data_IF_013459273024
#
_entry.id   IF_013459273024
#
_cell.length_a   1.000
_cell.length_b   1.000
_cell.length_c   1.000
_cell.angle_alpha   90.00
_cell.angle_beta   90.00
_cell.angle_gamma   90.00
#
_symmetry.space_group_name_H-M   'P 1'
#
loop_
_entity.id
_entity.type
_entity.pdbx_description
1 polymer ?
#
# COMPACT_ATOMS: atom_id res chain seq x y z
N UNK A 1 -2.19 -13.83 55.11
CA UNK A 1 -1.36 -14.61 55.08
C UNK A 1 -1.47 -15.43 53.41
N UNK A 2 -0.50 -14.95 52.83
CA UNK A 2 -0.73 -15.67 51.02
C UNK A 2 -0.01 -17.09 51.39
N UNK A 3 -0.09 -17.89 51.14
CA UNK A 3 0.03 -19.06 50.46
C UNK A 3 0.07 -19.49 49.06
N UNK A 4 0.82 -19.50 48.33
CA UNK A 4 1.15 -19.88 46.85
C UNK A 4 1.23 -21.94 46.94
N UNK A 5 0.51 -22.35 46.48
CA UNK A 5 0.75 -23.97 45.56
C UNK A 5 1.20 -23.53 44.75
N UNK A 6 2.49 -24.49 44.54
CA UNK A 6 3.32 -25.21 43.43
C UNK A 6 2.58 -26.23 42.74
N UNK A 7 2.03 -25.80 41.52
CA UNK A 7 1.78 -27.14 40.38
C UNK A 7 3.31 -27.55 39.98
N UNK A 8 3.86 -28.87 40.50
CA UNK A 8 4.70 -29.12 39.11
C UNK A 8 4.03 -29.96 38.20
N UNK A 9 5.11 -29.25 37.22
CA UNK A 9 5.38 -29.41 36.14
C UNK A 9 5.74 -31.04 35.73
N UNK A 10 5.02 -31.91 34.42
CA UNK A 10 5.82 -32.85 34.39
C UNK A 10 5.82 -34.51 35.56
N UNK A 11 4.64 -34.84 35.01
CA UNK A 11 4.64 -36.05 35.31
C UNK A 11 3.67 -37.44 34.38
N UNK A 12 4.63 -37.68 32.94
CA UNK A 12 3.85 -38.47 32.41
C UNK A 12 4.67 -40.02 32.26
N UNK A 13 4.54 -40.67 32.75
CA UNK A 13 5.17 -41.78 33.18
C UNK A 13 5.88 -42.18 31.78
N UNK A 14 7.04 -43.03 32.07
CA UNK A 14 7.82 -44.16 30.65
C UNK A 14 7.02 -45.44 31.72
N UNK A 15 6.25 -45.90 30.97
CA UNK A 15 6.04 -47.35 31.17
C UNK A 15 5.93 -48.14 29.65
N UNK A 16 7.13 -49.05 30.17
CA UNK A 16 7.04 -50.46 28.92
C UNK A 16 7.16 -49.86 27.42
N UNK A 17 7.97 -49.94 26.96
CA UNK A 17 8.78 -50.61 25.55
C UNK A 17 8.70 -52.13 25.41
N UNK A 18 7.42 -52.40 24.77
CA UNK A 18 7.79 -53.53 23.57
C UNK A 18 8.64 -53.04 22.78
N UNK A 19 9.88 -54.35 22.86
CA UNK A 19 10.45 -54.28 21.19
C UNK A 19 10.31 -54.27 19.73
N UNK A 20 9.60 -53.54 19.03
CA UNK A 20 9.28 -53.47 17.75
C UNK A 20 10.55 -53.76 17.58
N UNK A 21 10.54 -55.76 16.31
CA UNK A 21 11.36 -56.38 15.97
C UNK A 21 11.59 -55.24 14.49
N UNK A 22 13.31 -54.96 14.53
CA UNK A 22 14.10 -54.29 13.70
C UNK A 22 14.11 -55.02 12.70
N UNK A 23 13.26 -55.37 11.29
CA UNK A 23 13.74 -56.13 10.23
C UNK A 23 13.16 -55.27 9.09
N UNK A 24 12.32 -54.21 8.52
CA UNK A 24 11.64 -53.75 7.57
C UNK A 24 11.87 -52.15 7.63
N UNK A 25 12.39 -51.47 9.00
CA UNK A 25 13.11 -50.27 8.55
C UNK A 25 13.71 -49.22 7.95
N UNK A 26 14.61 -50.33 7.29
CA UNK A 26 16.07 -49.92 6.96
C UNK A 26 15.54 -49.78 5.23
N UNK A 27 14.52 -50.57 4.77
CA UNK A 27 14.20 -50.93 3.28
C UNK A 27 13.32 -49.70 2.56
N UNK A 28 12.65 -49.32 3.55
CA UNK A 28 11.43 -47.69 3.69
C UNK A 28 12.74 -46.70 3.64
N UNK A 29 13.29 -46.76 4.55
CA UNK A 29 14.64 -45.25 4.59
C UNK A 29 14.96 -45.25 2.95
N UNK A 30 15.51 -46.61 2.67
CA UNK A 30 16.52 -46.19 1.67
C UNK A 30 15.63 -46.26 0.48
N UNK A 31 14.27 -46.82 0.21
CA UNK A 31 13.42 -46.45 -0.66
C UNK A 31 12.81 -44.86 -0.65
N UNK A 32 12.60 -44.33 0.24
CA UNK A 32 12.58 -42.73 0.49
C UNK A 32 13.57 -41.69 -0.02
N UNK A 33 15.19 -42.53 0.08
CA UNK A 33 16.37 -41.45 -0.21
C UNK A 33 16.11 -41.79 -1.83
N UNK A 34 15.82 -43.01 -2.01
CA UNK A 34 15.94 -43.23 -4.09
C UNK A 34 15.14 -42.16 -4.73
N UNK A 35 14.07 -42.30 -4.01
CA UNK A 35 13.01 -41.42 -4.65
C UNK A 35 13.25 -39.72 -4.55
N UNK A 36 14.04 -39.34 -3.42
CA UNK A 36 14.49 -37.93 -3.48
C UNK A 36 15.65 -37.40 -4.42
N UNK A 37 16.17 -38.56 -4.69
CA UNK A 37 17.17 -38.38 -5.68
C UNK A 37 17.31 -38.37 -7.35
N UNK A 38 15.90 -39.08 -7.89
CA UNK A 38 15.65 -39.23 -9.22
C UNK A 38 14.85 -37.26 -9.66
N UNK A 39 14.72 -36.59 -9.40
CA UNK A 39 13.69 -35.34 -9.67
C UNK A 39 14.64 -34.43 -10.37
N UNK A 40 16.20 -34.13 -10.05
CA UNK A 40 17.44 -33.43 -10.47
C UNK A 40 17.63 -33.70 -11.90
N UNK A 41 16.58 -33.50 -12.71
CA UNK A 41 17.04 -33.38 -14.30
C UNK A 41 15.55 -32.44 -15.32
N UNK A 42 16.42 -31.50 -15.74
CA UNK A 42 15.56 -30.75 -16.55
C UNK A 42 14.43 -29.87 -16.76
N UNK A 43 14.76 -28.66 -16.12
CA UNK A 43 13.57 -27.73 -17.17
C UNK A 43 14.47 -26.46 -17.39
N UNK A 44 15.06 -26.10 -18.72
CA UNK A 44 15.82 -24.74 -18.66
C UNK A 44 14.80 -24.05 -19.61
N UNK A 45 13.98 -22.96 -18.67
CA UNK A 45 13.13 -21.55 -18.92
C UNK A 45 14.14 -20.25 -19.27
N UNK A 46 14.11 -20.07 -20.80
CA UNK A 46 14.84 -18.82 -21.04
C UNK A 46 14.59 -18.11 -20.85
N UNK A 47 14.81 -17.11 -19.88
CA UNK A 47 13.92 -15.27 -19.36
C UNK A 47 14.65 -14.85 -18.39
N UNK A 48 15.93 -14.72 -19.08
CA UNK A 48 16.89 -13.62 -17.99
C UNK A 48 16.54 -12.58 -18.79
N UNK A 49 15.78 -11.51 -18.32
CA UNK A 49 16.51 -10.01 -18.69
C UNK A 49 17.41 -9.54 -18.12
N UNK A 50 18.44 -8.87 -18.34
CA UNK A 50 19.36 -8.01 -17.88
C UNK A 50 19.16 -7.62 -17.35
N UNK A 51 19.24 -7.39 -16.23
CA UNK A 51 18.81 -5.85 -15.35
C UNK A 51 20.50 -5.35 -15.18
N UNK A 52 20.14 -4.04 -16.17
CA UNK A 52 21.66 -3.36 -16.61
C UNK A 52 21.85 -2.41 -15.11
N UNK A 53 22.62 -2.78 -14.28
CA UNK A 53 23.14 -1.99 -13.23
C UNK A 53 23.30 -0.14 -13.63
N UNK A 54 22.86 0.53 -14.84
CA UNK A 54 23.12 1.30 -14.91
C UNK A 54 22.25 2.20 -15.76
N UNK A 55 20.74 2.28 -14.43
CA UNK A 55 19.66 3.09 -14.78
C UNK A 55 19.80 4.29 -13.29
N UNK A 56 20.31 5.34 -14.22
CA UNK A 56 20.00 6.58 -13.09
C UNK A 56 18.77 6.69 -12.65
N UNK A 57 18.35 6.74 -11.51
CA UNK A 57 17.28 6.56 -10.90
C UNK A 57 17.02 8.31 -11.35
N UNK A 58 15.27 8.25 -11.93
CA UNK A 58 14.73 8.65 -12.45
C UNK A 58 13.66 9.50 -11.32
N UNK A 59 14.22 10.91 -10.44
CA UNK A 59 12.95 11.36 -9.47
C UNK A 59 12.33 11.87 -10.24
N UNK A 60 10.56 12.16 -9.36
CA UNK A 60 9.75 12.51 -9.92
C UNK A 60 9.62 13.74 -9.12
N UNK A 61 9.00 14.88 -9.86
CA UNK A 61 8.48 16.52 -9.33
C UNK A 61 7.23 17.00 -9.41
N UNK A 62 6.54 17.54 -8.68
CA UNK A 62 5.66 17.88 -8.29
C UNK A 62 5.62 19.44 -8.84
N UNK A 63 5.66 19.81 -10.20
CA UNK A 63 6.23 20.78 -10.65
C UNK A 63 5.16 22.41 -10.22
N UNK A 64 3.40 22.28 -10.33
CA UNK A 64 2.50 23.12 -10.46
C UNK A 64 1.32 22.55 -10.26
N UNK A 65 0.55 22.96 -9.30
CA UNK A 65 -0.94 22.39 -9.07
C UNK A 65 -1.99 23.89 -9.42
N UNK A 66 -3.21 23.37 -10.37
CA UNK A 66 -4.23 23.74 -10.06
C UNK A 66 -5.53 23.29 -9.77
N UNK A 67 -6.59 23.79 -9.64
CA UNK A 67 -7.95 23.66 -8.93
C UNK A 67 -8.79 24.35 -9.83
N UNK A 68 -9.49 23.25 -10.10
CA UNK A 68 -11.15 23.50 -10.76
C UNK A 68 -12.09 22.94 -9.39
N UNK A 69 -13.03 23.64 -8.87
CA UNK A 69 -14.37 23.46 -8.30
C UNK A 69 -15.51 23.06 -9.04
N UNK A 70 -16.52 22.11 -8.81
CA UNK A 70 -17.48 21.92 -9.51
C UNK A 70 -18.25 23.13 -9.48
N UNK A 71 -18.52 23.54 -8.99
CA UNK A 71 -19.47 25.25 -9.02
C UNK A 71 -18.93 25.75 -10.27
N UNK A 72 -17.63 26.13 -10.29
CA UNK A 72 -17.06 26.95 -11.56
C UNK A 72 -17.41 26.38 -12.85
N UNK A 73 -18.08 25.42 -13.01
CA UNK A 73 -18.52 24.50 -14.34
C UNK A 73 -20.04 25.02 -14.53
N UNK A 74 -20.67 25.55 -13.69
CA UNK A 74 -22.09 26.53 -14.04
C UNK A 74 -21.36 27.90 -14.65
N UNK A 75 -19.76 28.65 -15.24
CA UNK A 75 -19.76 29.66 -15.44
C UNK A 75 -19.56 29.14 -17.23
N UNK A 76 -19.51 30.26 -17.63
CA UNK A 76 -18.93 30.08 -19.16
C UNK A 76 -17.90 29.57 -19.79
N UNK A 77 -16.74 30.15 -18.45
CA UNK A 77 -15.59 29.60 -18.81
C UNK A 77 -14.94 29.62 -17.35
N UNK A 78 -14.71 28.61 -16.81
CA UNK A 78 -14.63 28.20 -15.62
C UNK A 78 -12.49 27.83 -15.42
N UNK A 79 -12.00 28.95 -15.22
CA UNK A 79 -10.83 29.34 -14.51
C UNK A 79 -10.53 28.47 -13.39
N UNK A 80 -8.95 27.54 -13.77
CA UNK A 80 -8.35 27.06 -12.33
C UNK A 80 -8.01 28.21 -11.44
N UNK A 81 -7.72 27.86 -9.95
CA UNK A 81 -6.78 28.51 -9.08
C UNK A 81 -5.92 27.85 -8.99
N UNK A 82 -4.81 28.47 -8.38
CA UNK A 82 -3.43 27.84 -7.55
C UNK A 82 -3.78 27.99 -6.15
N UNK A 83 -3.75 26.51 -5.56
CA UNK A 83 -3.50 26.67 -4.33
C UNK A 83 -1.96 27.06 -3.53
N UNK A 84 -2.32 27.34 -2.14
CA UNK A 84 -0.81 27.16 -1.70
C UNK A 84 -0.27 26.20 -1.29
N UNK A 85 -0.65 24.97 -1.42
CA UNK A 85 -0.08 23.89 -0.59
C UNK A 85 -0.51 22.91 -1.22
N UNK A 86 -0.83 21.80 -1.85
CA UNK A 86 -1.14 20.17 -2.11
C UNK A 86 -1.05 19.54 -0.91
N UNK A 87 -2.17 18.27 -0.50
CA UNK A 87 -2.00 17.92 0.64
C UNK A 87 -2.69 16.21 0.48
N UNK A 88 -1.84 15.30 0.09
CA UNK A 88 -2.35 13.87 -0.38
C UNK A 88 -2.29 13.38 1.15
N UNK A 89 -3.10 12.68 1.24
CA UNK A 89 -3.76 12.26 2.59
C UNK A 89 -4.06 10.54 2.08
N UNK A 90 -3.45 9.54 2.42
CA UNK A 90 -3.64 7.99 2.71
C UNK A 90 -3.98 7.45 3.88
N UNK A 91 -5.24 6.97 3.43
CA UNK A 91 -5.97 6.32 4.60
C UNK A 91 -7.17 5.00 4.17
N UNK A 92 -7.29 4.28 4.76
CA UNK A 92 -8.59 3.23 4.90
C UNK A 92 -9.54 3.15 5.48
N UNK A 93 -10.72 2.92 5.47
CA UNK A 93 -12.25 2.96 5.89
C UNK A 93 -11.99 2.14 7.37
N UNK A 94 -11.04 1.05 6.97
CA UNK A 94 -10.90 -0.26 8.23
C UNK A 94 -9.65 0.65 9.22
N UNK A 95 -9.11 1.49 9.02
CA UNK A 95 -7.88 2.14 9.71
C UNK A 95 -8.47 3.00 10.52
N UNK A 96 -8.16 2.25 11.86
CA UNK A 96 -8.66 2.84 13.31
C UNK A 96 -7.65 4.04 13.40
N UNK A 97 -6.43 4.25 13.33
CA UNK A 97 -5.73 5.83 13.67
C UNK A 97 -5.76 6.76 12.31
N UNK A 98 -6.30 6.46 11.06
CA UNK A 98 -6.89 7.17 9.88
C UNK A 98 -7.94 8.22 10.63
N UNK A 99 -8.82 7.78 11.41
CA UNK A 99 -10.41 8.29 11.65
C UNK A 99 -9.52 9.92 11.90
N UNK A 100 -8.45 9.98 13.19
CA UNK A 100 -8.04 11.10 13.29
C UNK A 100 -7.35 11.94 12.64
N UNK A 101 -6.89 11.38 12.33
CA UNK A 101 -6.40 12.43 10.64
C UNK A 101 -7.06 12.63 10.14
N UNK A 102 -8.48 12.15 9.39
CA UNK A 102 -9.42 12.08 8.98
C UNK A 102 -10.08 13.75 9.56
N UNK A 103 -11.04 13.62 10.32
CA UNK A 103 -11.36 14.53 11.34
C UNK A 103 -10.31 16.03 11.28
N UNK A 104 -9.05 15.60 11.11
CA UNK A 104 -7.73 16.98 11.15
C UNK A 104 -8.17 17.76 9.77
N UNK A 105 -8.18 16.77 8.68
CA UNK A 105 -7.70 17.14 7.14
C UNK A 105 -9.58 17.98 7.09
N UNK A 106 -10.60 17.76 7.46
CA UNK A 106 -12.09 18.27 7.54
C UNK A 106 -12.15 19.55 7.86
N UNK A 107 -11.22 19.94 8.93
CA UNK A 107 -10.89 21.25 9.14
C UNK A 107 -10.31 22.32 8.51
N UNK A 108 -9.57 21.86 7.11
CA UNK A 108 -8.59 22.16 6.47
C UNK A 108 -8.84 23.56 5.66
N UNK A 109 -8.51 24.96 5.41
CA UNK A 109 -9.78 25.53 4.44
C UNK A 109 -9.25 25.50 3.08
N UNK A 110 -9.93 24.96 2.42
CA UNK A 110 -9.90 24.20 1.18
C UNK A 110 -10.36 24.98 -0.19
N UNK A 111 -10.24 26.58 0.59
CA UNK A 111 -10.03 27.82 -0.14
C UNK A 111 -8.93 28.18 -0.77
N UNK A 112 -7.91 27.80 0.14
CA UNK A 112 -6.53 28.07 -0.19
C UNK A 112 -5.73 26.61 -0.20
N UNK A 113 -6.14 25.59 0.31
CA UNK A 113 -5.02 24.57 0.23
C UNK A 113 -6.00 23.24 -0.75
N UNK A 114 -5.14 22.73 -1.55
CA UNK A 114 -5.84 21.60 -2.00
C UNK A 114 -5.59 20.03 -1.70
N UNK A 115 -6.73 19.16 -1.39
CA UNK A 115 -6.63 17.61 -0.43
C UNK A 115 -6.52 16.91 -1.81
N UNK A 116 -6.38 15.93 -1.15
CA UNK A 116 -6.66 14.48 -2.09
C UNK A 116 -6.49 13.79 -0.62
N UNK A 117 -7.84 12.79 -1.00
CA UNK A 117 -8.14 11.51 -0.45
C UNK A 117 -7.54 10.69 -0.85
N UNK A 118 -6.82 9.39 -0.64
CA UNK A 118 -6.59 8.04 -1.53
C UNK A 118 -6.67 7.03 -0.22
N UNK A 119 -7.73 6.37 -0.80
CA UNK A 119 -8.00 4.63 -0.46
C UNK A 119 -7.08 3.69 -1.28
N UNK A 120 -5.87 3.51 -0.86
CA UNK A 120 -4.90 2.64 -1.63
C UNK A 120 -4.81 1.42 -1.20
N UNK A 121 -5.97 0.52 -0.53
CA UNK A 121 -5.81 -0.51 -0.12
C UNK A 121 -7.74 -0.92 -0.92
N UNK A 122 -6.79 -2.29 -1.46
CA UNK A 122 -7.98 -3.43 -2.24
C UNK A 122 -9.30 -3.80 -0.93
N UNK A 123 -9.11 -3.70 0.24
CA UNK A 123 -9.94 -3.97 1.03
C UNK A 123 -10.89 -2.77 1.32
N UNK A 124 -11.13 -1.66 0.92
CA UNK A 124 -11.81 -0.36 0.71
C UNK A 124 -12.73 -1.05 -0.37
N UNK A 125 -13.60 -0.31 -0.25
CA UNK A 125 -15.18 -0.45 -1.31
C UNK A 125 -14.96 0.81 -1.93
N UNK A 126 -14.09 2.14 -1.76
CA UNK A 126 -14.00 2.70 -2.60
C UNK A 126 -12.33 2.81 -3.09
N UNK A 127 -11.67 1.60 -2.61
CA UNK A 127 -10.55 1.43 -3.63
C UNK A 127 -10.10 1.98 -4.95
N UNK A 128 -8.92 2.96 -5.32
CA UNK A 128 -9.01 3.28 -6.59
C UNK A 128 -7.29 2.74 -6.52
N UNK A 129 -7.55 1.73 -8.29
CA UNK A 129 -5.87 1.60 -8.57
C UNK A 129 -4.92 2.43 -8.50
N UNK A 130 -4.99 3.75 -8.86
CA UNK A 130 -4.14 4.84 -9.10
C UNK A 130 -3.80 5.21 -8.06
N UNK A 131 -4.63 5.57 -6.95
CA UNK A 131 -3.97 5.83 -5.49
C UNK A 131 -3.23 4.78 -4.93
N UNK A 132 -3.76 3.77 -5.27
CA UNK A 132 -2.97 2.68 -4.78
C UNK A 132 -1.42 2.52 -5.32
N UNK A 133 -1.02 2.89 -6.59
CA UNK A 133 -0.12 2.85 -7.63
C UNK A 133 0.68 4.62 -6.82
N UNK A 134 0.17 5.26 -6.59
CA UNK A 134 0.49 6.57 -5.66
C UNK A 134 1.10 6.15 -4.47
N UNK A 135 0.83 5.75 -3.54
CA UNK A 135 0.94 5.47 -2.26
C UNK A 135 2.36 4.30 -2.75
N UNK A 136 2.38 3.12 -3.30
CA UNK A 136 3.40 2.10 -3.40
C UNK A 136 4.53 2.22 -3.89
N UNK A 137 4.42 3.11 -5.41
CA UNK A 137 5.20 2.96 -6.60
C UNK A 137 5.85 4.05 -6.64
N UNK A 138 4.94 5.74 -6.90
CA UNK A 138 5.25 6.78 -6.37
C UNK A 138 5.84 7.06 -5.36
N UNK A 139 5.47 7.16 -4.52
CA UNK A 139 6.02 7.73 -2.59
C UNK A 139 6.94 6.46 -2.32
N UNK A 140 6.39 4.87 -2.37
CA UNK A 140 6.84 4.03 -1.52
C UNK A 140 6.75 4.13 -0.51
N UNK A 141 5.33 4.59 0.26
CA UNK A 141 4.45 4.38 1.44
C UNK A 141 4.58 3.47 1.90
N UNK A 142 4.63 3.24 3.03
CA UNK A 142 4.46 1.25 3.58
C UNK A 142 3.99 1.42 5.25
N UNK A 143 2.95 2.98 5.23
CA UNK A 143 2.31 2.92 6.53
C UNK A 143 0.72 3.69 6.35
N UNK A 144 -0.29 3.51 6.38
CA UNK A 144 -1.29 4.56 7.12
C UNK A 144 -1.31 4.84 8.21
N UNK A 145 -2.11 5.87 8.69
CA UNK A 145 -2.28 6.83 7.72
C UNK A 145 -0.90 7.77 7.60
N UNK A 146 -0.89 8.01 6.32
CA UNK A 146 -0.15 8.79 5.90
C UNK A 146 -0.10 10.17 4.93
N UNK A 147 0.48 12.11 5.02
CA UNK A 147 -0.04 12.91 4.41
C UNK A 147 1.47 13.47 4.18
N UNK A 148 1.58 13.55 2.45
CA UNK A 148 2.16 13.83 1.85
C UNK A 148 1.86 15.44 1.07
N UNK A 149 2.91 16.28 1.91
CA UNK A 149 2.51 17.13 1.54
C UNK A 149 3.57 18.27 0.04
N UNK A 150 2.69 18.83 -0.75
CA UNK A 150 3.87 19.44 -1.99
C UNK A 150 4.79 18.43 -2.72
N UNK A 151 4.23 17.31 -2.93
CA UNK A 151 4.70 15.96 -3.39
C UNK A 151 6.30 15.45 -2.45
N UNK A 152 6.63 16.19 -1.51
CA UNK A 152 7.90 15.62 -0.89
C UNK A 152 8.06 16.21 0.25
N UNK A 153 6.84 16.35 1.21
CA UNK A 153 7.10 16.52 2.55
C UNK A 153 6.24 15.63 3.26
N UNK A 154 6.71 14.67 4.08
CA UNK A 154 6.16 13.53 4.71
C UNK A 154 5.35 13.56 6.21
N UNK A 155 4.45 12.95 6.61
CA UNK A 155 4.67 13.08 7.97
C UNK A 155 3.39 11.82 8.24
N UNK A 156 4.00 10.70 8.90
CA UNK A 156 3.26 9.73 9.29
C UNK A 156 2.68 9.01 10.32
N UNK A 157 1.65 8.39 10.31
CA UNK A 157 0.79 7.74 11.90
C UNK A 157 -0.12 9.07 11.87
N UNK A 158 -0.56 9.24 13.14
CA UNK A 158 -1.77 9.56 13.53
C UNK A 158 -0.61 10.98 14.43
N UNK A 159 0.28 10.82 15.24
CA UNK A 159 1.00 11.52 16.20
C UNK A 159 1.53 12.77 14.94
N UNK A 160 2.20 12.20 13.89
CA UNK A 160 3.06 13.36 13.36
C UNK A 160 1.95 13.97 12.26
N UNK A 161 0.57 13.38 12.23
CA UNK A 161 -0.42 14.10 11.50
C UNK A 161 -0.95 15.68 12.00
N UNK A 162 -0.74 15.95 14.04
CA UNK A 162 -1.16 16.60 14.34
C UNK A 162 0.12 17.82 14.22
N UNK A 163 1.31 17.35 13.68
CA UNK A 163 2.29 18.76 13.52
C UNK A 163 1.54 19.26 11.68
N UNK A 164 0.61 19.10 10.82
CA UNK A 164 0.00 19.28 9.47
C UNK A 164 -0.09 20.69 10.05
N UNK A 165 -1.23 21.28 10.32
CA UNK A 165 -1.26 23.06 10.54
C UNK A 165 0.21 23.44 10.75
N UNK A 166 1.20 23.09 11.77
CA UNK A 166 2.34 23.83 11.57
C UNK A 166 3.16 23.80 10.34
N UNK A 167 3.48 22.76 9.63
CA UNK A 167 3.69 22.17 8.49
C UNK A 167 3.52 23.25 7.43
N UNK A 168 2.12 23.00 7.38
CA UNK A 168 1.97 24.22 6.48
C UNK A 168 1.95 25.74 6.36
N UNK A 169 2.58 26.05 8.13
CA UNK A 169 2.62 27.71 8.06
C UNK A 169 3.73 27.81 7.91
N UNK A 170 5.00 26.88 7.76
CA UNK A 170 6.61 26.82 7.47
C UNK A 170 7.01 26.88 6.45
N UNK A 171 6.13 25.90 5.58
CA UNK A 171 6.97 25.55 4.05
C UNK A 171 5.72 26.24 3.44
N UNK A 172 5.79 26.97 2.11
CA UNK A 172 5.69 27.82 0.63
C UNK A 172 6.75 26.83 -0.19
N UNK A 173 5.59 26.46 -0.90
CA UNK A 173 6.29 26.13 -2.24
C UNK A 173 5.26 26.83 -3.39
N UNK A 174 6.39 27.20 -4.15
CA UNK A 174 5.39 27.76 -5.55
C UNK A 174 5.47 27.33 -6.43
N UNK A 175 4.27 26.97 -6.47
CA UNK A 175 3.89 26.29 -7.77
C UNK A 175 3.78 27.32 -9.37
N UNK A 176 4.32 26.72 -9.94
CA UNK A 176 4.58 27.42 -11.14
C UNK A 176 5.07 26.42 -12.48
N UNK A 177 4.31 26.71 -13.41
CA UNK A 177 4.88 25.59 -14.85
C UNK A 177 3.00 25.62 -15.94
N UNK A 178 2.29 25.66 -15.27
CA UNK A 178 0.71 25.66 -16.41
C UNK A 178 0.78 27.38 -16.06
N UNK A 179 0.33 27.67 -17.46
CA UNK A 179 0.74 29.22 -17.96
C UNK A 179 -1.11 29.55 -18.30
N UNK A 180 -2.00 28.39 -18.64
CA UNK A 180 -3.18 28.93 -18.65
C UNK A 180 -4.10 27.41 -18.34
N UNK A 181 -5.28 26.99 -17.86
CA UNK A 181 -5.88 26.05 -17.84
C UNK A 181 -7.16 26.77 -17.15
N UNK A 182 -7.82 25.99 -18.00
CA UNK A 182 -9.78 26.38 -17.88
C UNK A 182 -10.33 25.18 -18.64
N UNK A 183 -11.56 25.17 -18.01
CA UNK A 183 -12.74 24.49 -18.87
C UNK A 183 -13.67 25.22 -19.14
N UNK A 184 -13.87 24.82 -20.37
CA UNK A 184 -15.18 25.64 -21.62
C UNK A 184 -15.89 24.94 -21.74
N UNK A 185 -17.05 24.86 -21.80
CA UNK A 185 -18.32 23.36 -22.41
C UNK A 185 -17.51 21.79 -22.23
N UNK A 186 -17.51 21.75 -21.07
CA UNK A 186 -16.92 20.67 -20.86
C UNK A 186 -15.45 20.25 -21.82
N UNK A 187 -14.65 21.09 -22.46
CA UNK A 187 -13.74 20.78 -22.79
C UNK A 187 -12.03 21.68 -22.34
N UNK A 188 -11.77 20.80 -21.46
CA UNK A 188 -10.14 21.18 -20.96
C UNK A 188 -9.17 22.11 -22.00
N UNK A 189 -8.59 23.45 -21.97
CA UNK A 189 -8.11 23.76 -22.07
C UNK A 189 -6.70 24.15 -21.68
N UNK A 190 -5.54 23.91 -21.46
CA UNK A 190 -4.67 24.05 -21.09
C UNK A 190 -3.24 24.13 -21.91
N UNK A 191 -2.19 24.69 -21.16
CA UNK A 191 -0.63 24.50 -21.27
C UNK A 191 0.28 24.75 -20.67
N UNK A 192 1.65 24.27 -21.25
CA UNK A 192 2.96 24.55 -20.24
C UNK A 192 4.13 24.49 -21.43
N UNK A 193 4.78 25.59 -20.78
CA UNK A 193 6.27 25.70 -21.32
C UNK A 193 7.45 24.64 -20.96
N UNK A 194 6.72 23.86 -20.26
CA UNK A 194 7.73 22.53 -19.90
C UNK A 194 7.40 21.10 -20.71
N UNK A 195 7.99 20.18 -20.40
CA UNK A 195 7.67 18.78 -21.38
C UNK A 195 6.96 17.78 -20.19
N UNK A 196 6.40 18.33 -19.47
CA UNK A 196 6.27 17.74 -17.63
C UNK A 196 4.55 17.20 -18.12
N UNK A 197 3.85 16.09 -18.23
CA UNK A 197 2.70 15.44 -17.89
C UNK A 197 1.63 16.11 -16.83
N UNK A 198 0.76 16.73 -17.18
CA UNK A 198 -0.70 17.06 -17.03
C UNK A 198 -1.07 15.26 -15.92
N UNK A 199 -1.29 15.46 -14.78
CA UNK A 199 -2.20 14.29 -14.22
C UNK A 199 -3.34 15.45 -13.05
N UNK A 200 -4.39 14.18 -13.55
CA UNK A 200 -6.02 15.41 -13.22
C UNK A 200 -6.39 14.16 -12.19
N UNK A 201 -6.87 14.14 -10.59
CA UNK A 201 -7.66 13.47 -10.26
C UNK A 201 -8.93 14.18 -9.97
N UNK A 202 -10.03 13.53 -10.30
CA UNK A 202 -10.67 13.73 -9.45
C UNK A 202 -11.62 13.41 -8.85
N UNK A 203 -11.81 13.97 -7.45
CA UNK A 203 -12.50 13.99 -5.71
C UNK A 203 -13.62 14.42 -5.73
N UNK A 204 -14.22 13.58 -4.92
CA UNK A 204 -15.96 13.26 -5.00
C UNK A 204 -16.08 12.74 -2.96
N UNK A 205 -17.33 13.61 -2.71
CA UNK A 205 -17.93 13.54 -1.15
C UNK A 205 -18.14 11.60 -1.14
N UNK A 206 -17.55 11.09 -0.30
CA UNK A 206 -17.92 9.55 -0.55
C UNK A 206 -18.13 8.95 0.73
N UNK A 207 -19.29 8.72 1.10
CA UNK A 207 -19.35 7.88 2.31
C UNK A 207 -18.53 6.77 2.57
N UNK A 208 -17.79 7.14 4.05
CA UNK A 208 -16.86 5.86 4.69
C UNK A 208 -18.02 4.62 5.06
N UNK A 209 -17.43 3.68 4.61
CA UNK A 209 -17.66 2.35 5.23
C UNK A 209 -18.26 1.91 6.18
N UNK A 210 -17.58 2.31 7.44
CA UNK A 210 -17.77 1.66 8.62
C UNK A 210 -18.49 2.49 9.83
N UNK A 211 -18.94 3.69 9.06
CA UNK A 211 -19.43 4.32 9.61
C UNK A 211 -20.44 6.08 9.08
N UNK A 212 -20.46 7.08 9.68
CA UNK A 212 -21.74 8.27 8.79
C UNK A 212 -20.97 9.13 8.48
N UNK A 213 -19.75 9.08 8.52
CA UNK A 213 -19.34 10.40 8.17
C UNK A 213 -18.94 10.20 6.37
N UNK A 214 -18.47 11.46 5.78
CA UNK A 214 -17.91 11.25 4.38
C UNK A 214 -16.62 11.88 5.03
N UNK A 215 -16.12 11.29 3.13
CA UNK A 215 -14.61 12.10 3.00
C UNK A 215 -14.87 13.11 2.11
N UNK A 216 -14.84 14.02 1.80
CA UNK A 216 -15.07 14.87 1.34
C UNK A 216 -14.10 15.42 0.29
N UNK A 217 -13.42 14.92 0.09
CA UNK A 217 -12.42 14.88 -1.01
C UNK A 217 -11.57 13.35 -1.82
N UNK A 218 -12.16 12.42 -1.41
CA UNK A 218 -11.58 11.20 -2.07
C UNK A 218 -11.71 10.96 -3.39
N UNK A 219 -10.24 10.80 -4.18
CA UNK A 219 -9.77 10.26 -4.85
C UNK A 219 -10.82 9.31 -5.78
N UNK A 220 -11.84 9.73 -6.57
CA UNK A 220 -12.46 8.50 -7.62
C UNK A 220 -12.29 8.16 -8.83
N UNK A 221 -11.57 8.88 -9.12
CA UNK A 221 -11.01 8.89 -11.04
C UNK A 221 -9.99 9.47 -11.29
N UNK A 222 -8.94 9.29 -12.45
CA UNK A 222 -7.83 9.73 -12.75
C UNK A 222 -7.43 9.85 -14.15
N UNK A 223 -7.16 11.09 -14.79
CA UNK A 223 -6.54 10.79 -15.87
C UNK A 223 -4.82 11.34 -16.23
N UNK A 224 -4.27 11.05 -17.11
CA UNK A 224 -3.15 11.66 -17.40
C UNK A 224 -3.12 12.34 -18.61
N UNK A 225 -2.34 13.16 -19.36
CA UNK A 225 -2.28 14.18 -20.47
C UNK A 225 -1.21 15.00 -20.66
N UNK A 226 -0.54 14.32 -21.87
CA UNK A 226 0.94 14.34 -22.47
C UNK A 226 0.90 16.28 -22.74
N UNK A 227 2.12 16.62 -22.30
CA UNK A 227 2.56 18.15 -22.72
C UNK A 227 2.06 18.77 -24.52
N UNK A 228 1.44 17.51 -25.11
CA UNK A 228 1.11 17.69 -26.79
C UNK A 228 -0.23 17.80 -27.43
N UNK A 229 -0.65 17.46 -26.34
CA UNK A 229 -2.49 17.61 -26.08
C UNK A 229 -2.82 18.67 -25.27
N UNK A 230 -3.20 20.25 -25.93
CA UNK A 230 -3.45 20.98 -25.21
C UNK A 230 -5.08 21.10 -24.93
N UNK A 231 -5.75 20.13 -25.40
CA UNK A 231 -7.41 19.87 -25.27
C UNK A 231 -7.51 18.66 -25.11
N UNK A 232 -8.65 18.62 -24.23
CA UNK A 232 -9.42 17.43 -24.12
C UNK A 232 -10.59 17.61 -23.49
N UNK A 233 -11.81 16.85 -24.13
CA UNK A 233 -13.21 16.42 -24.11
C UNK A 233 -13.51 15.48 -22.52
N UNK A 234 -14.03 15.94 -21.54
CA UNK A 234 -14.69 16.39 -20.71
C UNK A 234 -15.67 15.62 -20.13
N UNK A 235 -16.61 15.53 -21.85
CA UNK A 235 -18.04 14.80 -21.90
C UNK A 235 -18.14 14.01 -21.26
N UNK A 236 -19.35 13.31 -20.12
CA UNK A 236 -19.35 12.15 -19.32
C UNK A 236 -18.35 11.79 -17.93
N UNK A 237 -17.18 12.20 -18.37
CA UNK A 237 -16.26 12.44 -17.46
C UNK A 237 -16.84 13.18 -15.88
N UNK A 238 -17.46 14.49 -16.31
CA UNK A 238 -18.00 15.51 -15.03
C UNK A 238 -19.43 15.12 -15.30
N UNK A 239 -20.39 14.05 -15.78
CA UNK A 239 -21.54 14.25 -15.25
C UNK A 239 -21.76 13.92 -13.89
N UNK A 240 -22.90 14.56 -13.57
CA UNK A 240 -23.72 14.20 -12.08
C UNK A 240 -22.63 14.44 -11.07
N UNK A 241 -21.53 15.62 -11.26
CA UNK A 241 -20.07 15.00 -10.57
C UNK A 241 -20.25 16.50 -9.89
N UNK A 242 -20.32 16.25 -7.94
CA UNK A 242 -19.68 17.39 -7.32
C UNK A 242 -18.73 17.13 -6.43
N UNK A 243 -17.71 18.12 -6.98
CA UNK A 243 -16.07 17.86 -6.39
C UNK A 243 -15.62 18.49 -6.56
N UNK A 244 -14.05 18.31 -6.81
CA UNK A 244 -12.70 19.13 -7.29
C UNK A 244 -11.58 18.31 -8.01
N UNK A 245 -11.88 19.02 -8.96
CA UNK A 245 -10.48 18.79 -10.30
C UNK A 245 -9.39 19.42 -10.13
N UNK A 246 -8.73 17.91 -9.43
CA UNK A 246 -7.04 18.99 -8.94
C UNK A 246 -5.84 18.23 -9.93
N UNK A 247 -5.42 19.07 -10.70
CA UNK A 247 -4.29 19.08 -11.35
C UNK A 247 -3.52 18.98 -11.19
N UNK A 248 -1.97 18.44 -11.50
CA UNK A 248 -0.53 18.61 -10.92
C UNK A 248 -0.33 18.06 -12.05
N UNK A 249 1.14 19.23 -12.64
CA UNK A 249 2.01 19.12 -13.62
C UNK A 249 3.11 18.31 -12.71
N UNK A 250 3.53 17.29 -13.45
CA UNK A 250 4.52 16.40 -12.59
C UNK A 250 5.57 15.65 -13.73
N UNK A 251 7.08 16.03 -13.10
CA UNK A 251 7.90 14.72 -14.46
C UNK A 251 7.74 13.14 -13.83
N UNK A 252 8.07 12.59 -14.33
CA UNK A 252 7.96 11.21 -14.37
C UNK A 252 8.83 10.36 -13.79
N UNK A 253 8.75 9.72 -12.27
CA UNK A 253 9.93 9.02 -11.79
C UNK A 253 9.48 9.10 -10.05
N UNK A 254 10.36 8.27 -9.51
CA UNK A 254 10.45 7.94 -7.64
C UNK A 254 10.62 9.07 -7.37
N UNK A 255 9.51 9.68 -5.95
CA UNK A 255 9.54 11.02 -5.12
C UNK A 255 10.46 10.31 -3.96
N UNK A 256 11.10 11.65 -3.84
CA UNK A 256 12.06 11.80 -2.88
C UNK A 256 10.87 12.42 -1.55
N UNK A 257 11.20 12.54 -0.50
CA UNK A 257 9.68 12.54 0.43
C UNK A 257 10.99 12.75 1.95
N UNK A 258 10.58 13.73 2.61
CA UNK A 258 11.51 14.97 3.59
C UNK A 258 10.36 14.66 4.81
N UNK A 259 10.74 13.83 5.59
CA UNK A 259 10.01 13.57 6.95
C UNK A 259 10.06 15.66 7.59
N UNK A 260 8.59 15.57 7.39
CA UNK A 260 8.35 16.92 7.78
C UNK A 260 7.98 17.10 9.53
N UNK A 261 8.19 15.80 10.47
CA UNK A 261 7.67 15.55 11.27
C UNK A 261 9.30 16.39 12.38
N UNK A 262 9.15 17.13 13.38
CA UNK A 262 10.52 17.04 14.51
C UNK A 262 10.58 15.90 15.54
N UNK A 263 9.60 15.01 15.06
CA UNK A 263 9.92 13.42 16.22
C UNK A 263 9.63 12.30 14.79
N UNK A 264 10.72 12.32 13.87
CA UNK A 264 10.32 11.47 12.86
C UNK A 264 9.92 9.82 13.52
N UNK A 265 9.13 9.25 12.77
CA UNK A 265 8.96 7.53 13.69
C UNK A 265 9.90 6.67 13.17
N UNK A 266 11.29 6.17 14.27
CA UNK A 266 11.82 5.44 13.35
C UNK A 266 13.49 5.93 12.47
N UNK A 267 14.14 5.76 12.16
CA UNK A 267 15.09 5.25 10.94
C UNK A 267 14.60 4.97 10.06
N UNK A 268 13.86 5.19 9.26
CA UNK A 268 13.38 4.53 8.31
C UNK A 268 13.16 6.07 6.86
N UNK A 269 14.40 5.50 5.89
CA UNK A 269 14.49 6.35 4.66
C UNK A 269 13.54 6.26 3.41
N UNK A 270 13.11 6.36 3.01
CA UNK A 270 11.71 6.17 2.25
C UNK A 270 12.11 6.72 0.83
N UNK A 271 13.75 7.07 0.77
CA UNK A 271 14.65 7.49 -0.37
C UNK A 271 15.71 6.54 -0.66
N UNK A 272 16.01 5.49 0.10
CA UNK A 272 16.84 4.65 -0.26
C UNK A 272 16.19 3.80 -0.99
N UNK A 273 16.12 3.25 -2.22
CA UNK A 273 16.28 2.19 -3.06
C UNK A 273 17.02 1.06 -2.19
N UNK A 274 15.73 0.17 -1.30
CA UNK A 274 15.99 -0.88 -1.07
C UNK A 274 17.51 -1.65 -2.11
N UNK A 275 18.54 -1.77 -2.14
CA UNK A 275 19.18 -2.56 -2.52
C UNK A 275 18.82 -3.66 -1.75
N UNK A 276 17.93 -4.48 -2.44
CA UNK A 276 17.17 -5.37 -1.54
C UNK A 276 17.68 -6.28 -0.29
N UNK A 277 18.18 -5.65 1.14
CA UNK A 277 18.57 -6.65 2.00
C UNK A 277 17.56 -7.94 1.60
N UNK A 278 18.48 -8.96 1.08
CA UNK A 278 18.25 -9.94 0.97
C UNK A 278 17.70 -11.06 2.54
N UNK A 279 16.22 -10.29 2.49
CA UNK A 279 15.23 -10.72 3.78
C UNK A 279 14.45 -11.08 2.97
N UNK A 280 14.10 -12.77 2.35
CA UNK A 280 13.21 -13.09 1.35
C UNK A 280 13.56 -12.22 -0.03
N UNK A 281 14.88 -12.38 -0.43
CA UNK A 281 14.72 -12.02 -2.18
C UNK A 281 13.85 -13.40 -2.37
N UNK A 282 12.32 -13.30 -3.30
CA UNK A 282 11.80 -14.26 -4.25
C UNK A 282 12.42 -14.98 -5.01
N UNK A 283 13.20 -15.85 -4.26
CA UNK A 283 13.61 -16.86 -4.86
C UNK A 283 12.50 -17.49 -5.56
N UNK A 284 12.51 -17.78 -7.09
CA UNK A 284 11.42 -18.47 -7.88
C UNK A 284 11.50 -19.66 -7.73
N UNK A 285 10.70 -20.04 -6.37
CA UNK A 285 11.08 -21.53 -5.97
C UNK A 285 9.68 -21.68 -4.92
N UNK A 286 8.45 -21.16 -5.45
CA UNK A 286 7.48 -21.23 -5.05
C UNK A 286 6.37 -22.00 -4.73
N UNK A 287 6.46 -23.53 -5.66
CA UNK A 287 5.84 -24.16 -5.45
C UNK A 287 6.90 -25.36 -4.50
N UNK A 288 8.11 -25.28 -5.00
CA UNK A 288 8.86 -26.28 -4.06
C UNK A 288 9.09 -25.83 -2.90
N UNK A 289 9.70 -24.65 -2.52
CA UNK A 289 9.48 -24.28 -0.62
C UNK A 289 7.54 -24.34 -0.11
N UNK A 290 7.32 -24.13 -0.74
CA UNK A 290 5.56 -24.32 -0.19
C UNK A 290 5.84 -25.61 0.15
N UNK A 291 5.84 -26.90 -0.68
CA UNK A 291 5.55 -28.11 -0.92
C UNK A 291 6.47 -28.71 0.24
N UNK A 292 7.75 -28.01 0.55
CA UNK A 292 8.85 -28.62 1.68
C UNK A 292 8.57 -28.18 3.10
N UNK A 293 8.09 -26.77 2.91
CA UNK A 293 7.73 -26.25 4.24
C UNK A 293 6.39 -27.11 4.76
N UNK A 294 5.22 -27.53 4.25
CA UNK A 294 4.35 -28.06 3.65
C UNK A 294 4.42 -29.39 4.69
N UNK A 295 5.30 -30.36 4.14
CA UNK A 295 5.50 -31.61 4.28
C UNK A 295 6.30 -31.74 5.80
N UNK A 296 7.33 -30.35 5.91
CA UNK A 296 7.61 -30.28 7.14
C UNK A 296 6.92 -30.18 8.23
N UNK A 297 5.77 -29.34 8.23
CA UNK A 297 4.88 -28.77 8.93
C UNK A 297 3.63 -30.12 9.27
N UNK A 298 3.62 -30.93 8.16
CA UNK A 298 3.02 -32.16 7.94
C UNK A 298 3.41 -33.02 8.88
N UNK A 299 4.80 -33.33 8.39
CA UNK A 299 5.81 -34.30 9.71
C UNK A 299 5.64 -34.06 11.28
N UNK A 300 5.79 -32.51 11.23
CA UNK A 300 5.62 -32.47 12.79
C UNK A 300 4.33 -32.54 13.41
N UNK A 301 3.46 -32.57 12.22
CA UNK A 301 2.33 -32.55 13.35
C UNK A 301 1.86 -34.47 13.46
N UNK A 302 2.79 -35.31 12.90
CA UNK A 302 2.51 -36.34 12.81
C UNK A 302 2.66 -37.78 13.94
N UNK A 303 3.33 -37.10 15.26
CA UNK A 303 3.35 -37.37 16.73
C UNK A 303 1.92 -37.17 17.05
N UNK A 304 1.25 -36.09 16.75
CA UNK A 304 -0.12 -35.86 17.49
C UNK A 304 -1.18 -36.48 16.57
N UNK A 305 -0.84 -36.46 15.49
CA UNK A 305 -2.11 -37.45 14.56
C UNK A 305 -1.71 -39.12 14.82
N UNK A 306 -0.80 -39.49 15.56
CA UNK A 306 -0.51 -40.59 16.11
C UNK A 306 -1.63 -41.30 17.29
N UNK A 307 -1.28 -39.87 18.27
CA UNK A 307 -1.94 -40.01 19.59
C UNK A 307 -3.26 -40.25 19.52
N UNK A 308 -3.65 -38.93 18.62
CA UNK A 308 -4.89 -38.59 18.30
C UNK A 308 -6.04 -40.17 17.87
N UNK A 309 -4.98 -41.37 16.77
CA UNK A 309 -5.65 -42.10 16.83
C UNK A 309 -5.49 -43.27 17.92
N UNK A 310 -4.65 -43.06 18.44
CA UNK A 310 -4.80 -43.72 20.05
C UNK A 310 -5.45 -43.95 20.74
N UNK A 311 -5.83 -42.81 20.99
CA UNK A 311 -7.30 -42.49 21.96
C UNK A 311 -8.70 -42.71 21.41
N UNK A 312 -8.45 -42.25 20.09
CA UNK A 312 -9.72 -43.01 19.39
C UNK A 312 -9.91 -44.81 19.38
N UNK A 313 -8.76 -45.19 19.18
CA UNK A 313 -8.85 -46.54 19.53
C UNK A 313 -9.14 -47.11 21.28
N UNK A 314 -8.76 -46.12 22.31
CA UNK A 314 -8.99 -46.44 23.99
C UNK A 314 -10.36 -46.78 23.91
N UNK A 315 -11.31 -45.75 23.02
CA UNK A 315 -13.00 -45.28 23.51
C UNK A 315 -13.33 -46.44 22.90
N UNK A 316 -12.99 -47.68 21.98
CA UNK A 316 -13.53 -48.56 21.36
C UNK A 316 -13.26 -49.75 22.33
N UNK A 317 -12.47 -50.03 22.97
CA UNK A 317 -12.49 -51.13 23.73
C UNK A 317 -12.60 -51.45 25.30
N UNK A 318 -13.04 -49.75 26.10
CA UNK A 318 -14.56 -49.71 26.57
C UNK A 318 -15.66 -50.16 26.83
N UNK A 319 -15.76 -51.20 25.62
CA UNK A 319 -17.65 -51.28 24.89
C UNK A 319 -17.85 -52.43 24.49
N UNK A 320 -16.63 -53.68 25.18
CA UNK A 320 -17.24 -55.20 25.33
C UNK A 320 -16.85 -55.36 26.43
#
# INVERSE_FOLDING_TARGET
MIHWSRVPLLNTCLALTKPITRHNSMLFVMLWMLVLCSFNSIVTVQGQEQVNSDQETIFGHTIDVMVIDSECLEEQICHAWRPLQLIEYYGADWCEPCLDVEISIENIDTTKYAIIQHHPSVLDYSYLNYSNQRYETDFRLIFIPSLVIDGEGLLTGTKQATELNQSLSKNQTEFLGIDELNIANSVLNWNTSTNHTLKIWKTESISHEFDSRNLSHLAVDYMQINHNQSQLNLTGWLDNWTGRLIFTLESDGIRMLNSLSQNPTGDMDFNTEEETVAILSKTDDSPKLAIMVFIALFVALLPALIMWKGLQSIDSDESE
#
